data_IF_715050666898
#
_entry.id   IF_715050666898
#
_cell.length_a   1.000
_cell.length_b   1.000
_cell.length_c   1.000
_cell.angle_alpha   90.00
_cell.angle_beta   90.00
_cell.angle_gamma   90.00
#
_symmetry.space_group_name_H-M   'P 1'
#
loop_
_entity.id
_entity.type
_entity.pdbx_description
1 polymer ?
#
# COMPACT_ATOMS: atom_id res chain seq x y z
N UNK A 1 85.31 15.00 9.77
CA UNK A 1 84.56 15.20 11.21
C UNK A 1 83.10 15.78 10.70
N UNK A 2 82.92 14.36 10.11
CA UNK A 2 81.05 14.39 9.24
C UNK A 2 80.44 13.36 9.34
N UNK A 3 79.47 13.54 10.67
CA UNK A 3 78.51 12.71 10.74
C UNK A 3 77.11 13.64 10.97
N UNK A 4 76.46 12.95 10.49
CA UNK A 4 74.78 12.80 10.86
C UNK A 4 74.05 13.69 10.44
N UNK A 5 73.49 13.97 8.68
CA UNK A 5 72.59 14.74 8.42
C UNK A 5 71.54 13.49 7.94
N UNK A 6 72.03 12.20 7.97
CA UNK A 6 71.14 10.94 7.08
C UNK A 6 70.15 10.39 7.77
N UNK A 7 69.58 10.97 8.53
CA UNK A 7 69.01 9.92 9.41
C UNK A 7 67.52 11.00 10.03
N UNK A 8 67.36 12.07 9.52
CA UNK A 8 66.13 12.78 9.99
C UNK A 8 65.42 13.25 8.47
N UNK A 9 65.92 12.53 7.10
CA UNK A 9 64.89 12.78 5.97
C UNK A 9 64.14 11.12 5.98
N UNK A 10 64.81 10.06 6.81
CA UNK A 10 63.79 8.79 6.59
C UNK A 10 62.66 8.81 7.60
N UNK A 11 62.40 9.79 8.47
CA UNK A 11 61.50 9.35 9.15
C UNK A 11 59.71 10.69 8.75
N UNK A 12 60.18 11.14 7.66
CA UNK A 12 59.02 11.79 7.21
C UNK A 12 58.38 10.93 5.82
N UNK A 13 59.57 10.25 5.42
CA UNK A 13 58.44 9.54 4.55
C UNK A 13 57.63 8.43 4.56
N UNK A 14 57.62 7.67 5.54
CA UNK A 14 56.94 6.81 6.29
C UNK A 14 55.46 6.81 6.75
N UNK A 15 55.14 8.29 7.04
CA UNK A 15 53.71 8.70 7.78
C UNK A 15 53.07 8.98 6.35
N UNK A 16 53.44 9.42 5.18
CA UNK A 16 52.61 10.06 4.29
C UNK A 16 51.69 9.01 3.53
N UNK A 17 52.10 7.59 3.80
CA UNK A 17 51.36 6.43 3.10
C UNK A 17 50.63 5.52 3.69
N UNK A 18 50.63 5.87 4.87
CA UNK A 18 49.23 5.42 5.55
C UNK A 18 47.80 6.10 5.33
N UNK A 19 47.81 7.57 5.32
CA UNK A 19 46.37 8.35 5.61
C UNK A 19 45.50 8.13 3.86
N UNK A 20 46.38 7.56 3.02
CA UNK A 20 45.55 7.31 1.50
C UNK A 20 44.49 6.12 1.70
N UNK A 21 44.70 5.19 2.75
CA UNK A 21 44.11 4.03 2.72
C UNK A 21 43.00 3.93 3.38
N UNK A 22 42.12 5.01 4.13
CA UNK A 22 41.30 5.09 5.01
C UNK A 22 40.17 5.76 4.32
N UNK A 23 40.13 6.33 2.76
CA UNK A 23 39.50 6.92 2.49
C UNK A 23 38.45 5.94 1.44
N UNK A 24 38.69 4.78 1.13
CA UNK A 24 37.89 3.51 0.30
C UNK A 24 37.10 3.02 1.02
N UNK A 25 36.70 3.57 1.99
CA UNK A 25 35.59 3.21 3.25
C UNK A 25 34.15 3.62 2.39
N UNK A 26 33.78 2.37 1.62
CA UNK A 26 31.97 1.89 2.55
C UNK A 26 31.14 3.40 1.98
N UNK A 27 31.60 3.48 0.60
CA UNK A 27 29.84 4.19 -0.39
C UNK A 27 29.31 2.61 -1.11
N UNK A 28 28.96 1.48 0.15
CA UNK A 28 28.04 1.22 -0.50
C UNK A 28 27.36 1.55 -0.18
N UNK A 29 26.36 1.83 -1.58
CA UNK A 29 25.29 2.25 -1.74
C UNK A 29 24.04 1.49 -1.17
N UNK A 30 23.38 1.88 0.20
CA UNK A 30 22.66 0.67 0.62
C UNK A 30 21.63 0.95 -0.67
N UNK A 31 20.98 0.58 -1.28
CA UNK A 31 20.08 0.76 -2.34
C UNK A 31 19.04 0.93 -1.39
N UNK A 32 18.26 1.90 -1.29
CA UNK A 32 17.06 1.98 -0.56
C UNK A 32 15.78 1.04 -1.00
N UNK A 33 15.69 0.28 -0.57
CA UNK A 33 14.96 -1.18 -0.32
C UNK A 33 13.68 -0.92 0.17
N UNK A 34 13.66 0.42 0.99
CA UNK A 34 12.26 0.44 1.67
C UNK A 34 11.11 0.91 0.62
N UNK A 35 10.05 0.77 1.39
CA UNK A 35 8.45 1.32 0.57
C UNK A 35 8.73 2.14 0.44
N UNK A 36 7.87 2.95 -0.79
CA UNK A 36 7.65 4.24 -1.17
C UNK A 36 6.04 4.72 -0.88
N UNK A 37 6.05 5.86 -0.75
CA UNK A 37 4.45 6.43 -0.98
C UNK A 37 3.94 5.86 -2.04
N UNK A 38 4.36 5.95 -3.04
CA UNK A 38 3.82 6.22 -4.71
C UNK A 38 3.51 4.20 -4.70
N UNK A 39 4.46 3.53 -4.35
CA UNK A 39 3.98 1.88 -4.36
C UNK A 39 2.97 1.77 -3.27
N UNK A 40 3.14 2.59 -2.15
CA UNK A 40 1.83 1.99 -1.75
C UNK A 40 0.76 2.67 -1.98
N UNK A 41 0.49 3.40 -2.29
CA UNK A 41 -0.64 4.08 -3.11
C UNK A 41 -0.58 3.45 -4.10
N UNK A 42 0.03 2.93 -4.94
CA UNK A 42 -0.73 2.48 -5.91
C UNK A 42 -1.17 0.90 -6.15
N UNK A 43 -0.37 0.18 -4.68
CA UNK A 43 -1.28 -0.68 -4.19
C UNK A 43 -2.38 -1.01 -3.88
N UNK A 44 -2.69 0.09 -3.34
CA UNK A 44 -4.04 0.36 -2.73
C UNK A 44 -5.07 0.57 -4.03
N UNK A 45 -4.98 1.74 -4.71
CA UNK A 45 -5.58 1.67 -6.27
C UNK A 45 -5.92 0.51 -6.76
N UNK A 46 -4.83 -0.59 -6.70
CA UNK A 46 -4.90 -1.91 -7.73
C UNK A 46 -5.57 -2.42 -6.47
N UNK A 47 -5.68 -2.36 -5.57
CA UNK A 47 -6.73 -3.05 -4.78
C UNK A 47 -8.32 -3.03 -4.94
N UNK A 48 -8.60 -1.63 -5.04
CA UNK A 48 -9.79 -1.12 -5.44
C UNK A 48 -10.58 -1.33 -6.82
N UNK A 49 -9.50 -0.98 -8.19
CA UNK A 49 -9.58 -1.47 -9.39
C UNK A 49 -9.79 -2.91 -9.62
N UNK A 50 -8.96 -4.49 -8.72
CA UNK A 50 -9.64 -5.40 -8.65
C UNK A 50 -10.75 -5.80 -7.69
N UNK A 51 -11.68 -5.00 -6.60
CA UNK A 51 -12.85 -5.46 -6.60
C UNK A 51 -14.14 -4.92 -7.61
N UNK A 52 -13.83 -4.28 -8.94
CA UNK A 52 -14.59 -4.14 -9.61
C UNK A 52 -15.09 -4.96 -9.55
N UNK A 53 -17.10 -5.55 -9.70
CA UNK A 53 -18.08 -6.66 -10.09
C UNK A 53 -17.37 -7.42 -11.92
N UNK A 54 -17.21 -6.47 -12.66
CA UNK A 54 -17.15 -6.72 -13.76
C UNK A 54 -15.98 -7.81 -14.08
N UNK A 55 -14.78 -6.86 -13.46
CA UNK A 55 -13.27 -7.61 -13.54
C UNK A 55 -12.61 -8.73 -12.43
N UNK A 56 -13.56 -8.40 -10.92
CA UNK A 56 -13.29 -9.22 -10.69
C UNK A 56 -12.65 -10.69 -10.73
N UNK A 57 -11.41 -11.29 -10.29
CA UNK A 57 -11.05 -12.60 -9.89
C UNK A 57 -9.89 -12.31 -8.72
N UNK A 58 -10.66 -13.80 -7.49
CA UNK A 58 -10.00 -13.59 -6.70
C UNK A 58 -8.58 -14.00 -6.37
N UNK A 59 -7.81 -14.32 -7.43
CA UNK A 59 -6.31 -14.57 -7.65
C UNK A 59 -5.74 -13.44 -8.08
N UNK A 60 -6.25 -12.31 -8.18
CA UNK A 60 -5.66 -11.19 -8.80
C UNK A 60 -5.16 -10.48 -7.52
N UNK A 61 -5.78 -11.05 -6.37
CA UNK A 61 -5.46 -10.05 -5.12
C UNK A 61 -4.14 -11.21 -4.54
N UNK A 62 -3.41 -11.86 -4.84
CA UNK A 62 -2.36 -12.78 -4.55
C UNK A 62 -1.14 -11.69 -4.49
N UNK A 63 -1.19 -10.62 -5.02
CA UNK A 63 0.01 -9.88 -5.45
C UNK A 63 -0.11 -8.50 -4.95
N UNK A 64 -1.65 -8.25 -4.52
CA UNK A 64 -1.75 -7.19 -3.69
C UNK A 64 -2.11 -7.13 -2.16
N UNK A 65 -2.62 -8.39 -1.28
CA UNK A 65 -2.62 -8.82 -0.27
C UNK A 65 -1.95 -9.57 0.15
N UNK A 66 -1.74 -9.86 1.78
CA UNK A 66 -1.05 -10.97 2.38
C UNK A 66 -1.85 -12.28 2.14
N UNK A 67 -1.23 -13.56 2.88
CA UNK A 67 -1.65 -14.71 2.82
C UNK A 67 -2.97 -14.13 4.10
N UNK A 68 -2.13 -13.93 5.12
CA UNK A 68 -3.12 -13.65 6.47
C UNK A 68 -3.66 -12.31 6.51
N UNK A 69 -3.98 -11.84 5.35
CA UNK A 69 -4.55 -10.98 5.25
C UNK A 69 -5.84 -10.72 6.10
N UNK A 70 -6.11 -9.63 6.83
CA UNK A 70 -7.74 -9.22 7.07
C UNK A 70 -7.91 -8.38 7.14
N UNK A 71 -9.65 -7.77 7.62
CA UNK A 71 -10.17 -6.74 7.81
C UNK A 71 -11.37 -6.14 8.53
N UNK A 72 -11.25 -5.04 9.30
CA UNK A 72 -12.41 -5.04 10.02
C UNK A 72 -13.00 -3.90 8.74
N UNK A 73 -14.57 -4.16 8.83
CA UNK A 73 -15.65 -3.92 7.81
C UNK A 73 -16.43 -4.02 8.76
N UNK A 74 -17.79 -3.32 8.59
CA UNK A 74 -18.94 -3.34 8.84
C UNK A 74 -19.86 -4.12 10.11
N UNK A 75 -18.70 -3.37 11.11
CA UNK A 75 -18.34 -4.02 12.36
C UNK A 75 -18.24 -5.30 12.76
N UNK A 76 -17.49 -5.71 11.42
CA UNK A 76 -16.89 -7.49 11.72
C UNK A 76 -14.74 -7.45 11.53
N UNK A 77 -14.68 -8.48 11.64
CA UNK A 77 -13.48 -8.96 11.45
C UNK A 77 -13.70 -10.00 10.44
N UNK A 78 -13.11 -9.58 9.50
CA UNK A 78 -12.86 -11.12 8.85
C UNK A 78 -11.30 -11.48 8.61
N UNK A 79 -11.74 -12.73 8.01
CA UNK A 79 -10.19 -13.14 6.89
C UNK A 79 -9.96 -13.06 5.99
N UNK A 80 -9.06 -12.75 5.26
CA UNK A 80 -8.96 -12.87 3.83
C UNK A 80 -10.16 -14.02 2.92
N UNK A 81 -10.34 -15.17 3.30
CA UNK A 81 -11.36 -15.80 3.23
C UNK A 81 -12.50 -15.99 2.90
N UNK A 82 -13.17 -15.04 3.81
CA UNK A 82 -14.01 -14.68 4.45
C UNK A 82 -14.46 -12.96 3.75
N UNK A 83 -13.14 -12.47 3.79
CA UNK A 83 -13.63 -10.94 2.91
C UNK A 83 -13.93 -11.47 1.37
N UNK A 84 -13.50 -12.77 1.15
CA UNK A 84 -13.69 -12.99 -0.28
C UNK A 84 -15.06 -13.22 -1.22
N UNK A 85 -15.41 -14.10 0.19
CA UNK A 85 -17.31 -14.85 0.44
C UNK A 85 -17.70 -13.79 0.53
N UNK A 86 -17.67 -12.85 1.55
CA UNK A 86 -18.60 -11.45 1.32
C UNK A 86 -18.37 -10.64 0.03
N UNK A 87 -17.13 -10.48 -0.71
CA UNK A 87 -17.14 -9.91 -2.32
C UNK A 87 -18.10 -10.31 -2.90
N UNK A 88 -17.87 -11.65 -3.28
CA UNK A 88 -18.30 -12.49 -4.19
C UNK A 88 -20.26 -12.71 -3.42
N UNK A 89 -20.24 -12.75 -2.65
CA UNK A 89 -21.76 -12.98 -1.49
C UNK A 89 -22.58 -11.61 -2.01
N UNK A 90 -22.01 -10.79 -2.27
CA UNK A 90 -22.37 -9.08 -2.14
C UNK A 90 -22.98 -8.67 -4.35
N UNK A 91 -22.00 -9.00 -4.83
CA UNK A 91 -21.74 -9.17 -6.41
C UNK A 91 -23.06 -10.26 -6.67
N UNK A 92 -23.09 -11.24 -6.37
CA UNK A 92 -24.11 -11.94 -6.86
C UNK A 92 -25.54 -12.53 -6.58
N UNK A 93 -25.76 -11.50 -4.90
CA UNK A 93 -27.03 -10.90 -4.64
C UNK A 93 -27.40 -9.60 -4.64
N UNK A 94 -26.37 -8.55 -5.53
CA UNK A 94 -26.64 -7.18 -6.03
C UNK A 94 -26.96 -7.54 -7.62
N UNK A 95 -28.11 -6.44 -7.70
CA UNK A 95 -28.55 -6.21 -9.07
C UNK A 95 -27.73 -4.96 -9.62
N UNK A 96 -26.19 -5.09 -9.12
CA UNK A 96 -25.44 -3.59 -9.61
C UNK A 96 -25.26 -3.57 -11.19
N UNK A 97 -25.43 -2.35 -11.68
CA UNK A 97 -25.16 -2.34 -12.72
C UNK A 97 -23.43 -1.42 -13.23
N UNK A 98 -23.62 -0.87 -12.31
CA UNK A 98 -21.91 0.21 -12.54
C UNK A 98 -21.43 0.28 -11.00
N UNK A 99 -20.20 0.50 -10.74
CA UNK A 99 -19.71 0.47 -9.57
C UNK A 99 -18.51 1.68 -9.87
N UNK A 100 -18.41 2.71 -8.73
CA UNK A 100 -17.09 3.67 -8.71
C UNK A 100 -16.44 3.27 -7.24
N UNK A 101 -15.13 3.83 -7.58
CA UNK A 101 -14.61 4.44 -6.27
C UNK A 101 -13.68 5.34 -6.18
N UNK A 102 -13.73 6.41 -5.40
CA UNK A 102 -12.88 7.73 -5.37
C UNK A 102 -12.54 7.57 -4.03
N UNK A 103 -10.94 7.99 -4.28
CA UNK A 103 -10.27 7.68 -3.58
C UNK A 103 -9.64 9.35 -3.16
N UNK A 104 -9.32 9.59 -1.87
CA UNK A 104 -8.68 11.03 -1.61
C UNK A 104 -8.03 10.95 -0.34
N UNK A 105 -7.51 12.22 -0.06
CA UNK A 105 -7.50 12.86 1.46
C UNK A 105 -6.15 11.61 2.04
N UNK A 106 -4.62 11.58 0.91
CA UNK A 106 -4.35 10.52 1.44
C UNK A 106 -3.27 10.67 2.70
N UNK A 107 -3.12 10.13 3.55
CA UNK A 107 -1.73 10.38 4.71
C UNK A 107 -1.07 9.27 4.73
N UNK A 108 0.13 9.13 3.81
CA UNK A 108 0.91 8.49 4.04
C UNK A 108 2.46 8.03 4.76
N UNK A 109 2.47 7.39 5.32
CA UNK A 109 3.86 6.85 5.84
C UNK A 109 4.91 5.72 6.16
N UNK A 110 5.88 5.51 5.50
CA UNK A 110 6.33 4.53 5.18
C UNK A 110 7.93 4.58 6.31
N UNK A 111 8.16 3.11 6.96
CA UNK A 111 9.29 2.97 7.20
C UNK A 111 9.98 1.49 6.70
N UNK A 112 10.81 1.65 6.73
CA UNK A 112 11.73 0.52 6.25
C UNK A 112 10.92 -0.27 5.04
N UNK A 113 10.46 -1.41 5.26
CA UNK A 113 9.61 -2.30 4.37
C UNK A 113 8.13 -2.56 4.65
N UNK A 114 7.99 -1.27 5.29
CA UNK A 114 6.11 -1.14 6.11
C UNK A 114 5.54 -0.12 5.56
N UNK A 115 4.72 0.34 4.95
CA UNK A 115 3.83 1.52 4.68
C UNK A 115 2.44 1.60 5.49
N UNK A 116 2.04 2.50 5.37
CA UNK A 116 0.62 2.77 5.97
C UNK A 116 -0.27 4.43 5.23
N UNK A 117 -1.45 4.00 5.49
CA UNK A 117 -2.16 5.16 5.01
C UNK A 117 -3.56 5.42 4.99
N UNK A 118 -3.75 6.12 6.05
CA UNK A 118 -5.10 6.69 6.16
C UNK A 118 -5.73 7.55 4.52
N UNK A 119 -7.00 7.45 4.22
CA UNK A 119 -7.86 7.75 3.58
C UNK A 119 -9.16 8.12 3.27
N UNK A 120 -10.21 8.68 2.38
CA UNK A 120 -10.78 9.05 2.46
C UNK A 120 -11.36 8.31 1.49
N UNK A 121 -12.58 7.24 1.51
CA UNK A 121 -12.77 6.55 0.02
C UNK A 121 -14.65 6.62 -0.06
N UNK A 122 -14.64 7.18 -1.06
CA UNK A 122 -16.65 7.29 -1.83
C UNK A 122 -16.32 6.15 -2.82
N UNK A 123 -18.16 5.25 -2.88
CA UNK A 123 -18.66 4.47 -3.48
C UNK A 123 -19.68 4.81 -4.17
N UNK A 124 -19.58 4.66 -5.46
CA UNK A 124 -20.72 5.10 -5.92
C UNK A 124 -21.37 3.54 -6.57
N UNK A 125 -22.70 3.38 -6.14
CA UNK A 125 -23.10 2.16 -6.50
C UNK A 125 -24.52 2.77 -7.27
N UNK A 126 -24.74 1.79 -8.86
CA UNK A 126 -26.12 1.76 -9.68
C UNK A 126 -26.69 0.84 -9.46
N UNK A 127 -27.59 0.37 -9.21
CA UNK A 127 -28.49 -0.86 -9.22
C UNK A 127 -29.69 -0.62 -9.88
N UNK A 128 -30.41 -1.84 -10.17
CA UNK A 128 -31.77 -1.60 -10.77
C UNK A 128 -32.53 -2.78 -9.09
N UNK A 129 -33.39 -1.92 -8.82
CA UNK A 129 -34.82 -2.32 -8.01
C UNK A 129 -35.64 -3.79 -8.87
N UNK A 130 -36.18 -4.21 -8.01
CA UNK A 130 -37.40 -5.31 -8.52
C UNK A 130 -38.33 -5.14 -9.22
N UNK A 131 -38.61 -3.56 -9.57
CA UNK A 131 -39.67 -2.47 -10.40
C UNK A 131 -38.41 -2.48 -11.60
N UNK A 132 -37.42 -2.48 -12.18
CA UNK A 132 -36.72 -2.05 -12.75
C UNK A 132 -35.52 -0.64 -13.10
N UNK A 133 -36.38 -0.15 -11.64
CA UNK A 133 -35.99 1.74 -11.39
C UNK A 133 -34.40 1.39 -11.14
N UNK A 134 -33.33 2.52 -11.09
CA UNK A 134 -31.89 2.51 -10.86
C UNK A 134 -32.48 3.50 -9.86
N UNK A 135 -30.94 2.88 -8.96
CA UNK A 135 -31.32 3.26 -7.55
C UNK A 135 -29.56 3.63 -7.34
N UNK A 136 -29.18 4.74 -7.02
CA UNK A 136 -28.04 5.53 -6.87
C UNK A 136 -27.64 5.06 -5.06
N UNK A 137 -26.31 4.32 -5.06
CA UNK A 137 -26.14 4.26 -3.13
C UNK A 137 -24.99 4.78 -3.58
N UNK A 138 -24.65 6.08 -2.54
CA UNK A 138 -23.52 6.49 -1.91
C UNK A 138 -22.78 5.90 -0.83
N UNK A 139 -21.78 6.02 -0.69
CA UNK A 139 -21.28 5.59 0.88
C UNK A 139 -19.84 6.08 1.18
N UNK A 140 -19.83 6.98 1.45
CA UNK A 140 -18.25 7.53 2.49
C UNK A 140 -18.09 6.75 3.29
N UNK A 141 -16.36 6.49 3.52
CA UNK A 141 -15.88 5.81 4.58
C UNK A 141 -14.45 6.56 5.08
N UNK A 142 -14.08 6.65 6.16
CA UNK A 142 -12.54 6.90 6.58
C UNK A 142 -11.80 5.70 6.67
N UNK A 143 -10.82 5.06 6.22
CA UNK A 143 -10.04 3.78 5.62
C UNK A 143 -8.86 3.83 6.03
N UNK A 144 -8.20 2.84 6.48
CA UNK A 144 -6.56 2.96 6.74
C UNK A 144 -6.27 1.34 6.05
N UNK A 145 -4.96 1.43 5.47
CA UNK A 145 -4.43 0.17 5.27
C UNK A 145 -2.71 0.11 5.90
N UNK A 146 -3.19 -1.30 6.22
CA UNK A 146 -1.36 -1.54 6.50
C UNK A 146 -0.63 -2.24 5.61
N UNK A 147 0.42 -1.94 5.16
CA UNK A 147 1.22 -3.10 4.27
C UNK A 147 2.55 -3.45 4.97
N UNK A 148 2.93 -4.69 4.46
CA UNK A 148 4.31 -5.03 4.93
C UNK A 148 4.96 -5.73 3.23
N UNK A 149 5.89 -5.97 2.87
CA UNK A 149 6.86 -6.17 2.09
C UNK A 149 6.95 -7.67 1.96
N UNK A 150 6.11 -8.66 1.52
CA UNK A 150 6.30 -9.88 1.31
C UNK A 150 7.25 -10.69 -0.35
N UNK A 151 8.11 -11.61 0.07
CA UNK A 151 8.74 -11.63 -1.45
C UNK A 151 8.99 -10.76 -2.52
N UNK A 152 9.80 -9.26 -1.65
CA UNK A 152 10.11 -8.39 -2.47
C UNK A 152 8.57 -7.50 -3.21
N UNK A 153 7.55 -7.84 -2.24
CA UNK A 153 6.41 -7.01 -3.08
C UNK A 153 5.90 -6.26 -1.98
N UNK A 154 5.26 -5.08 -2.07
CA UNK A 154 4.25 -4.55 -1.24
C UNK A 154 3.13 -4.98 -0.96
N UNK A 155 2.67 -5.69 0.32
CA UNK A 155 1.04 -6.05 0.19
C UNK A 155 -0.06 -4.93 1.09
N UNK A 156 -1.10 -5.34 1.08
CA UNK A 156 -1.85 -5.17 2.25
C UNK A 156 -1.96 -5.99 2.81
N UNK A 157 -1.72 -5.77 4.38
CA UNK A 157 -1.78 -6.98 5.49
C UNK A 157 -2.67 -6.92 6.35
N UNK A 158 -3.87 -5.72 6.61
CA UNK A 158 -4.57 -5.34 7.44
C UNK A 158 -5.55 -4.24 6.71
N UNK A 159 -6.40 -4.18 6.40
CA UNK A 159 -7.18 -2.62 6.04
C UNK A 159 -8.37 -2.57 7.59
N UNK A 160 -8.70 -1.55 7.78
CA UNK A 160 -9.70 -1.18 8.27
C UNK A 160 -10.64 -0.09 7.90
N UNK A 161 -12.02 -0.02 7.73
CA UNK A 161 -13.06 0.37 6.97
C UNK A 161 -14.13 1.03 7.89
N UNK A 162 -14.10 2.47 8.14
CA UNK A 162 -15.48 2.57 8.73
C UNK A 162 -16.25 3.43 7.82
N UNK A 163 -17.47 2.89 7.58
CA UNK A 163 -18.66 3.79 7.11
C UNK A 163 -19.02 5.00 7.99
N UNK A 164 -18.87 6.17 7.28
CA UNK A 164 -19.14 7.77 7.93
C UNK A 164 -20.38 8.04 7.31
N UNK A 165 -21.28 7.88 6.09
CA UNK A 165 -22.10 8.49 5.99
C UNK A 165 -22.64 7.37 4.23
N UNK A 166 -23.96 7.34 4.51
CA UNK A 166 -24.47 6.43 3.51
C UNK A 166 -26.09 7.37 2.97
N UNK A 167 -25.97 6.89 1.60
CA UNK A 167 -27.19 7.75 1.03
C UNK A 167 -27.73 7.11 -0.25
N UNK A 168 -29.10 6.88 0.00
CA UNK A 168 -29.56 6.11 -1.70
C UNK A 168 -30.83 6.67 -2.47
N UNK A 169 -30.34 6.64 -3.87
CA UNK A 169 -31.56 7.80 -4.03
C UNK A 169 -31.95 6.64 -5.19
N UNK A 170 -33.37 7.42 -5.09
CA UNK A 170 -34.26 6.72 -6.55
C UNK A 170 -33.94 7.52 -7.67
N UNK A 171 -33.68 6.96 -8.72
CA UNK A 171 -34.26 8.23 -10.27
C UNK A 171 -35.73 8.65 -9.85
N UNK A 172 -35.60 9.78 -10.34
CA UNK A 172 -36.77 10.78 -9.93
C UNK A 172 -37.18 11.46 -9.12
N UNK A 173 -36.11 11.42 -7.64
CA UNK A 173 -36.52 12.49 -6.61
C UNK A 173 -35.75 13.20 -6.59
#
# INVERSE_FOLDING_TARGET
>A
METNDNCRQMKHLLLTTIAAVLLVGCATLVKDTGSTEEEAKKVLIDFFDNLDFENYQRRSFNKIITNDFHIYEIGKHMSRDEFFDFVENSHSSSSIVSQDWSLSDFQISTVNETAHIAYRNEGTFISKNKLGVEEVLKINWLESAYFVKENGLLKIKFLHSQEISKELKAEGE
#
